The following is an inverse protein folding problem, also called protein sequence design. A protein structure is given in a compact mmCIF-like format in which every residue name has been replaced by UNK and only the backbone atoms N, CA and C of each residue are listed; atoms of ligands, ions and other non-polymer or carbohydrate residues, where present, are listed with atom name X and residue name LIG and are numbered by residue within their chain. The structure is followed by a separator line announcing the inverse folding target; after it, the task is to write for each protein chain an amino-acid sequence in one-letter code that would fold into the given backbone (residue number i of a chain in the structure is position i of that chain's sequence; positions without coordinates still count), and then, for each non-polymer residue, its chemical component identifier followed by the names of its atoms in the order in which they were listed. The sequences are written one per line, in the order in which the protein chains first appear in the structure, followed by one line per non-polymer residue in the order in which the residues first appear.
data_IF_739587931787
#
_entry.id   IF_739587931787
#
_cell.length_a   1.000
_cell.length_b   1.000
_cell.length_c   1.000
_cell.angle_alpha   90.00
_cell.angle_beta   90.00
_cell.angle_gamma   90.00
#
_symmetry.space_group_name_H-M   'P 1'
#
loop_
_entity.id
_entity.type
_entity.pdbx_description
1 polymer ?
#
# COMPACT_ATOMS: atom_id res chain seq x y z
N UNK A 1 0.15 4.25 3.71
CA UNK A 1 -0.99 3.17 2.73
C UNK A 1 -0.28 3.03 1.20
N UNK A 2 -1.18 1.88 0.86
CA UNK A 2 0.31 1.59 -0.46
C UNK A 2 -1.01 2.23 -1.40
N UNK A 3 -0.76 2.77 -2.82
CA UNK A 3 -0.60 3.54 -3.92
C UNK A 3 -1.29 4.60 -3.52
N UNK A 4 -0.19 5.12 -2.33
CA UNK A 4 -0.40 6.88 -2.42
C UNK A 4 1.33 7.21 -2.36
N UNK A 5 1.96 8.21 -2.73
CA UNK A 5 3.55 8.80 -2.37
C UNK A 5 3.78 9.34 -1.08
N UNK A 6 4.52 8.69 -0.63
CA UNK A 6 4.94 8.53 0.92
C UNK A 6 4.56 9.98 1.41
N UNK A 7 4.47 10.31 2.41
CA UNK A 7 4.60 11.74 3.15
C UNK A 7 3.33 12.46 2.45
N UNK A 8 3.32 12.24 1.70
CA UNK A 8 1.89 12.82 1.05
C UNK A 8 0.18 13.27 1.44
N UNK A 9 0.52 12.62 2.74
CA UNK A 9 -1.48 12.20 2.81
C UNK A 9 -1.23 13.70 4.63
N UNK A 10 -1.24 14.15 4.72
CA UNK A 10 -1.71 15.10 5.97
C UNK A 10 -3.27 15.00 6.75
N UNK A 11 -3.00 14.72 7.91
CA UNK A 11 -4.26 14.64 8.69
C UNK A 11 -4.01 14.69 10.14
N UNK A 12 -4.44 15.49 10.86
CA UNK A 12 -4.95 15.87 12.34
C UNK A 12 -5.46 14.59 12.95
N UNK A 13 -6.37 13.84 12.71
CA UNK A 13 -6.84 12.62 13.11
C UNK A 13 -6.58 11.76 11.92
N UNK A 14 -6.63 10.21 12.13
CA UNK A 14 -6.61 9.04 10.87
C UNK A 14 -6.89 8.27 11.64
N UNK A 15 -7.51 7.11 10.94
CA UNK A 15 -7.53 5.40 11.46
C UNK A 15 -7.05 5.05 9.55
N UNK A 16 -6.03 3.65 9.67
CA UNK A 16 -5.52 2.91 8.74
C UNK A 16 -5.99 1.57 8.92
N UNK A 17 -6.31 0.82 8.18
CA UNK A 17 -6.42 -0.57 7.95
C UNK A 17 -5.91 -0.89 6.70
N UNK A 18 -4.78 -2.33 7.15
CA UNK A 18 -3.88 -2.56 6.31
C UNK A 18 -3.95 -4.23 6.18
N UNK A 19 -4.74 -4.10 4.97
CA UNK A 19 -5.18 -5.72 4.29
C UNK A 19 -3.86 -6.46 3.46
N UNK A 20 -3.40 -7.41 3.60
CA UNK A 20 -3.03 -8.45 2.80
C UNK A 20 -2.85 -9.84 2.84
N UNK A 21 -3.43 -10.25 1.76
CA UNK A 21 -3.90 -11.84 1.94
C UNK A 21 -2.11 -12.45 0.91
N UNK A 22 -1.27 -13.72 1.42
CA UNK A 22 -0.87 -13.95 1.03
C UNK A 22 -0.83 -15.46 0.49
N UNK A 23 -0.88 -15.71 -0.62
CA UNK A 23 -0.29 -17.29 -1.44
C UNK A 23 0.61 -17.62 -1.17
N UNK A 24 1.14 -19.04 -1.18
CA UNK A 24 2.50 -19.32 -0.94
C UNK A 24 2.70 -20.06 -2.59
N UNK A 25 3.25 -19.91 -3.42
CA UNK A 25 3.80 -20.69 -4.70
C UNK A 25 5.01 -21.09 -4.16
N UNK A 26 5.53 -21.05 -3.30
CA UNK A 26 6.71 -22.49 -3.05
C UNK A 26 6.75 -22.15 -1.88
N UNK A 27 8.09 -22.50 -1.14
CA UNK A 27 8.76 -22.39 0.53
C UNK A 27 9.28 -20.86 0.46
N UNK A 28 9.90 -20.26 -0.59
CA UNK A 28 10.43 -19.49 -0.91
C UNK A 28 9.85 -18.28 -1.76
N UNK A 29 8.61 -18.26 -2.22
CA UNK A 29 7.86 -17.38 -3.13
C UNK A 29 6.40 -17.38 -2.69
N UNK A 30 6.31 -15.84 -2.46
CA UNK A 30 4.49 -15.63 -2.29
C UNK A 30 3.99 -14.63 -3.30
N UNK A 31 2.77 -15.17 -3.93
CA UNK A 31 2.48 -13.59 -4.44
C UNK A 31 1.31 -13.43 -3.11
N UNK A 32 1.10 -11.76 -3.12
CA UNK A 32 -0.01 -11.07 -2.32
C UNK A 32 -1.05 -10.45 -3.12
N UNK A 33 -2.27 -9.73 -2.96
CA UNK A 33 -3.11 -8.95 -3.11
C UNK A 33 -2.89 -7.97 -1.43
N UNK A 34 -3.01 -6.44 -1.91
CA UNK A 34 -3.28 -5.00 -1.33
C UNK A 34 -4.27 -4.99 -1.05
N UNK A 35 -4.89 -4.55 0.09
CA UNK A 35 -6.25 -3.92 0.27
C UNK A 35 -6.33 -3.88 1.21
N UNK A 36 -5.73 -1.71 1.19
CA UNK A 36 -5.72 -0.74 2.05
C UNK A 36 -7.29 0.10 2.29
N UNK A 37 -7.38 0.18 3.36
CA UNK A 37 -8.51 1.30 3.90
C UNK A 37 -8.29 2.52 4.43
N UNK A 38 -8.18 3.64 4.63
CA UNK A 38 -8.26 4.76 5.46
C UNK A 38 -9.26 6.05 5.16
N UNK A 39 -9.28 6.26 6.94
CA UNK A 39 -10.62 8.21 7.09
C UNK A 39 -9.18 8.78 7.49
N UNK A 40 -9.35 10.06 7.33
CA UNK A 40 -8.18 11.21 7.30
C UNK A 40 -9.27 12.68 7.81
N UNK A 41 -8.83 13.08 8.66
CA UNK A 41 -9.22 14.35 8.72
C UNK A 41 -8.44 15.14 9.52
N UNK A 42 -8.73 16.53 8.55
CA UNK A 42 -7.43 17.48 8.86
C UNK A 42 -8.38 18.58 8.85
N UNK A 43 -8.22 19.29 10.70
CA UNK A 43 -8.98 20.20 10.83
C UNK A 43 -8.46 21.62 10.52
N UNK A 44 -7.56 21.74 10.09
CA UNK A 44 -6.69 23.18 9.40
C UNK A 44 -7.33 23.51 8.41
N UNK A 45 -7.62 22.82 7.13
CA UNK A 45 -8.15 22.46 5.78
C UNK A 45 -9.35 22.02 5.94
N UNK A 46 -10.38 22.02 7.08
CA UNK A 46 -11.75 21.40 7.24
C UNK A 46 -11.52 20.13 6.13
N UNK A 47 -10.95 19.39 6.10
CA UNK A 47 -10.98 18.07 5.15
C UNK A 47 -11.35 17.00 5.75
N UNK A 48 -12.29 15.92 5.03
CA UNK A 48 -12.59 14.62 5.28
C UNK A 48 -12.88 13.86 4.31
N UNK A 49 -12.00 12.81 4.35
CA UNK A 49 -11.57 11.84 3.68
C UNK A 49 -11.24 10.40 3.60
N UNK A 50 -12.13 9.54 2.67
CA UNK A 50 -11.66 7.85 2.36
C UNK A 50 -10.96 7.71 1.98
N UNK A 51 -9.89 7.34 1.93
CA UNK A 51 -8.97 6.70 0.78
C UNK A 51 -9.15 4.85 0.60
N UNK A 52 -9.04 4.51 -0.34
CA UNK A 52 -8.87 3.45 -1.06
C UNK A 52 -7.47 3.10 -1.30
N UNK A 53 -7.00 1.82 -0.84
CA UNK A 53 -5.38 1.41 -1.69
C UNK A 53 -6.00 -0.01 -2.28
N UNK A 54 -5.34 -0.53 -3.13
CA UNK A 54 -5.27 -1.92 -3.93
C UNK A 54 -4.87 -2.09 -4.86
N UNK A 55 -4.13 -3.56 -4.53
CA UNK A 55 -2.91 -4.00 -5.81
C UNK A 55 -2.48 -5.43 -5.54
N UNK A 56 -1.23 -5.45 -5.64
CA UNK A 56 -0.54 -7.10 -5.80
C UNK A 56 0.77 -7.10 -5.89
N UNK A 57 1.34 -7.83 -5.42
CA UNK A 57 2.43 -8.21 -5.78
C UNK A 57 3.44 -9.52 -5.43
N UNK A 58 4.36 -9.46 -4.98
CA UNK A 58 5.16 -10.70 -4.72
C UNK A 58 6.11 -10.79 -3.65
N UNK A 59 6.76 -11.85 -3.28
CA UNK A 59 8.10 -11.74 -2.33
C UNK A 59 8.79 -12.89 -2.44
N UNK A 60 10.11 -12.59 -2.61
CA UNK A 60 10.83 -13.89 -2.51
C UNK A 60 11.83 -14.06 -1.89
N UNK A 61 11.74 -14.86 -0.54
CA UNK A 61 13.09 -14.98 -0.29
C UNK A 61 14.30 -15.36 -0.59
N UNK A 62 15.57 -14.63 -0.20
CA UNK A 62 16.37 -15.27 -1.20
C UNK A 62 17.98 -15.29 -0.22
N UNK A 63 19.15 -15.37 -0.70
CA UNK A 63 20.22 -15.51 0.54
C UNK A 63 20.38 -14.52 1.14
N UNK A 64 19.94 -13.01 0.12
CA UNK A 64 20.31 -11.61 0.82
C UNK A 64 19.35 -11.08 1.81
N UNK A 65 18.23 -11.70 1.81
CA UNK A 65 16.86 -11.79 2.47
C UNK A 65 15.67 -11.60 1.83
N UNK A 66 14.55 -11.14 2.19
CA UNK A 66 13.06 -10.82 1.88
C UNK A 66 13.07 -9.65 0.40
N UNK A 67 13.63 -10.26 -0.48
CA UNK A 67 13.06 -9.44 -2.07
C UNK A 67 11.30 -9.10 -2.05
N UNK A 68 10.92 -7.89 -1.66
CA UNK A 68 9.54 -7.59 -1.95
C UNK A 68 9.21 -6.89 -3.17
N UNK A 69 8.48 -6.95 -4.07
CA UNK A 69 7.71 -6.03 -5.26
C UNK A 69 6.00 -5.67 -4.69
N UNK A 70 5.38 -4.90 -5.11
CA UNK A 70 4.45 -4.11 -4.75
C UNK A 70 3.98 -3.09 -5.38
N UNK A 71 2.90 -3.67 -6.68
CA UNK A 71 2.17 -2.51 -7.44
C UNK A 71 0.87 -2.11 -6.54
N UNK A 72 0.42 -1.10 -6.50
CA UNK A 72 -0.86 -0.50 -5.82
C UNK A 72 -1.16 0.86 -6.39
N UNK A 73 -2.65 0.73 -6.48
CA UNK A 73 -3.36 1.80 -6.96
C UNK A 73 -4.00 2.77 -5.50
N UNK A 74 -3.55 3.61 -5.82
CA UNK A 74 -4.39 4.93 -4.43
C UNK A 74 -5.78 5.49 -4.99
N UNK A 75 -6.80 5.43 -4.37
CA UNK A 75 -8.38 6.66 -4.76
C UNK A 75 -8.75 7.46 -3.35
N UNK A 76 -9.07 8.25 -3.45
CA UNK A 76 -9.87 9.58 -2.59
C UNK A 76 -10.89 9.06 -3.23
N UNK A 77 -11.89 8.69 -1.78
CA UNK A 77 -13.48 8.67 -2.18
C UNK A 77 -13.96 9.76 -3.53
N UNK A 78 -13.69 11.31 -3.36
CA UNK A 78 -14.42 11.46 -4.26
C UNK A 78 -13.34 12.17 -5.27
N UNK A 79 -12.61 11.34 -5.74
CA UNK A 79 -11.92 11.25 -6.73
C UNK A 79 -11.94 10.09 -8.08
N UNK A 80 -12.15 10.48 -9.14
CA UNK A 80 -12.42 9.27 -10.21
C UNK A 80 -11.33 8.71 -9.79
N UNK A 81 -11.15 7.18 -10.26
CA UNK A 81 -10.36 6.30 -10.19
C UNK A 81 -9.45 6.65 -11.79
N UNK A 82 -7.93 7.03 -11.30
CA UNK A 82 -6.96 6.87 -12.33
C UNK A 82 -6.01 6.06 -12.05
N UNK A 83 -5.84 5.20 -13.21
CA UNK A 83 -4.32 4.20 -13.35
C UNK A 83 -3.12 4.70 -13.49
N UNK A 84 -2.88 5.47 -13.73
CA UNK A 84 -1.46 6.51 -13.37
C UNK A 84 -1.39 6.91 -12.38
N UNK A 85 -2.42 6.72 -10.87
CA UNK A 85 -1.78 7.08 -9.81
C UNK A 85 -0.97 5.43 -8.99
N UNK A 86 -0.97 4.45 -9.55
CA UNK A 86 -0.26 3.45 -9.79
C UNK A 86 0.85 3.83 -9.28
N UNK A 87 1.94 3.29 -7.84
CA UNK A 87 2.94 2.90 -7.46
C UNK A 87 3.59 2.03 -7.33
N UNK A 88 5.07 1.74 -7.55
CA UNK A 88 5.66 0.88 -7.43
C UNK A 88 6.30 1.06 -5.97
N UNK A 89 6.27 -0.37 -5.13
CA UNK A 89 7.60 -0.29 -4.57
C UNK A 89 8.59 -1.42 -4.88
N UNK A 90 10.08 -1.59 -4.52
CA UNK A 90 10.31 -2.65 -4.83
C UNK A 90 11.66 -2.06 -3.14
N UNK A 91 11.49 -3.64 -2.13
CA UNK A 91 12.13 -3.73 -1.21
C UNK A 91 12.94 -4.89 -0.72
N UNK A 92 14.56 -4.08 -0.28
CA UNK A 92 14.90 -5.98 0.01
C UNK A 92 15.42 -5.66 1.79
N UNK A 93 14.66 -6.73 2.48
CA UNK A 93 15.09 -6.55 4.12
C UNK A 93 15.99 -7.86 4.63
N UNK A 94 16.72 -7.21 4.70
CA UNK A 94 17.62 -8.21 4.84
C UNK A 94 17.92 -8.28 6.91
N UNK A 95 18.05 -9.25 7.36
CA UNK A 95 18.47 -9.77 8.78
C UNK A 95 19.69 -10.26 9.00
N UNK A 96 20.84 -9.47 9.68
CA UNK A 96 22.27 -9.54 9.98
C UNK A 96 22.44 -10.11 11.51
#
# INVERSE_FOLDING_TARGET
MRGFTENSLTATKYAVLNTEYRYLLSNTIYAHSVIDFASLENKINSQNESLYGFGLGFGILTKAGLLKFNFANGKVENQQFKFSNSKIHLSLTALF
#
